data_IF_674906805374
#
_entry.id   IF_674906805374
#
_cell.length_a   1.000
_cell.length_b   1.000
_cell.length_c   1.000
_cell.angle_alpha   90.00
_cell.angle_beta   90.00
_cell.angle_gamma   90.00
#
_symmetry.space_group_name_H-M   'P 1'
#
loop_
_entity.id
_entity.type
_entity.pdbx_description
1 polymer ?
#
# COMPACT_ATOMS: atom_id res chain seq x y z
N UNK A 1 -36.99 -26.56 -8.45
CA UNK A 1 -35.47 -25.68 -7.23
C UNK A 1 -34.47 -25.09 -7.89
N UNK A 2 -34.94 -23.80 -7.70
CA UNK A 2 -33.86 -23.04 -8.76
C UNK A 2 -32.64 -22.91 -8.17
N UNK A 3 -31.82 -22.95 -8.01
CA UNK A 3 -30.25 -22.90 -7.74
C UNK A 3 -29.84 -21.81 -8.09
N UNK A 4 -29.80 -20.90 -6.37
CA UNK A 4 -29.05 -19.45 -6.83
C UNK A 4 -27.61 -19.48 -6.47
N UNK A 5 -26.35 -19.25 -7.65
CA UNK A 5 -25.83 -18.97 -7.31
C UNK A 5 -24.97 -17.65 -6.41
N UNK A 6 -23.93 -18.22 -5.85
CA UNK A 6 -22.82 -17.54 -4.92
C UNK A 6 -22.72 -15.72 -5.20
N UNK A 7 -23.10 -14.78 -4.53
CA UNK A 7 -22.91 -13.38 -5.40
C UNK A 7 -21.39 -12.83 -5.18
N UNK A 8 -20.48 -12.91 -5.87
CA UNK A 8 -19.49 -12.23 -5.73
C UNK A 8 -19.09 -10.68 -5.79
N UNK A 9 -18.65 -10.36 -4.25
CA UNK A 9 -18.45 -8.69 -4.35
C UNK A 9 -16.57 -8.73 -4.50
N UNK A 10 -16.09 -7.55 -4.46
CA UNK A 10 -15.21 -7.87 -4.28
C UNK A 10 -14.19 -6.49 -3.29
N UNK A 11 -13.23 -6.49 -2.76
CA UNK A 11 -12.20 -5.55 -1.52
C UNK A 11 -11.41 -5.01 -2.85
N UNK A 12 -11.23 -3.95 -3.15
CA UNK A 12 -10.48 -2.92 -3.97
C UNK A 12 -9.55 -2.16 -3.40
N UNK A 13 -8.78 -2.10 -3.97
CA UNK A 13 -7.61 -0.64 -3.23
C UNK A 13 -7.42 0.07 -4.76
N UNK A 14 -7.67 1.52 -4.79
CA UNK A 14 -6.73 2.01 -6.08
C UNK A 14 -5.95 3.21 -5.58
N UNK A 15 -4.81 3.76 -6.17
CA UNK A 15 -4.17 4.27 -5.89
C UNK A 15 -4.33 5.50 -7.29
N UNK A 16 -4.58 7.02 -6.23
CA UNK A 16 -4.36 8.10 -7.51
C UNK A 16 -3.27 8.78 -7.09
N UNK A 17 -2.60 9.82 -8.21
CA UNK A 17 -1.58 10.17 -7.76
C UNK A 17 -1.62 11.65 -9.26
N UNK A 18 -0.68 12.96 -8.80
CA UNK A 18 -0.84 13.92 -9.88
C UNK A 18 0.15 13.28 -11.00
N UNK A 19 0.95 11.99 -11.35
CA UNK A 19 1.29 11.94 -12.45
C UNK A 19 -0.01 10.21 -13.06
N UNK A 20 -0.87 10.06 -11.72
CA UNK A 20 -1.76 8.89 -12.57
C UNK A 20 -3.16 9.13 -12.07
N UNK A 21 -3.49 10.28 -12.98
CA UNK A 21 -5.03 11.30 -12.30
C UNK A 21 -5.89 9.74 -12.27
N UNK A 22 -5.84 8.49 -13.57
CA UNK A 22 -7.18 8.13 -13.98
C UNK A 22 -7.53 7.07 -12.52
N UNK A 23 -6.39 6.97 -11.38
CA UNK A 23 -6.37 5.85 -10.66
C UNK A 23 -6.04 4.25 -11.17
N UNK A 24 -4.88 3.70 -10.23
CA UNK A 24 -4.63 2.60 -11.14
C UNK A 24 -4.54 1.48 -9.39
N UNK A 25 -5.50 0.51 -10.36
CA UNK A 25 -5.79 -0.47 -9.57
C UNK A 25 -4.86 -1.26 -8.87
N UNK A 26 -4.57 -1.29 -7.21
CA UNK A 26 -3.70 -2.11 -6.70
C UNK A 26 -4.05 -3.21 -6.33
N UNK A 27 -5.23 -3.17 -5.90
CA UNK A 27 -5.87 -4.82 -5.01
C UNK A 27 -7.49 -5.27 -5.79
N UNK A 28 -7.81 -6.54 -6.36
CA UNK A 28 -8.89 -6.75 -6.21
C UNK A 28 -9.55 -8.18 -5.63
N UNK A 29 -10.06 -7.86 -4.50
CA UNK A 29 -9.74 -9.36 -4.14
C UNK A 29 -11.41 -9.85 -4.00
N UNK A 30 -11.74 -11.29 -4.65
CA UNK A 30 -13.14 -11.41 -4.56
C UNK A 30 -13.58 -11.85 -3.43
N UNK A 31 -14.72 -11.75 -2.75
CA UNK A 31 -15.51 -12.42 -1.61
C UNK A 31 -16.86 -12.72 -1.93
N UNK A 32 -17.00 -14.23 -1.81
CA UNK A 32 -18.38 -14.55 -1.72
C UNK A 32 -19.23 -14.19 -0.76
N UNK A 33 -20.41 -13.70 -1.25
CA UNK A 33 -21.46 -13.37 -0.42
C UNK A 33 -22.61 -14.72 -0.32
N UNK A 34 -22.88 -14.81 1.36
CA UNK A 34 -24.15 -15.69 1.29
C UNK A 34 -25.28 -15.36 0.96
N UNK A 35 -25.66 -16.01 0.01
CA UNK A 35 -27.16 -15.73 -0.78
C UNK A 35 -28.23 -15.98 -0.52
N UNK A 36 -28.49 -16.71 0.34
CA UNK A 36 -29.79 -17.14 1.23
C UNK A 36 -30.38 -16.62 2.32
N UNK A 37 -31.74 -16.04 2.31
CA UNK A 37 -32.22 -15.34 3.80
C UNK A 37 -32.12 -16.46 4.81
N UNK A 38 -32.18 -17.66 3.99
CA UNK A 38 -32.06 -19.03 5.21
C UNK A 38 -30.61 -19.02 5.49
N UNK A 39 -30.10 -18.68 4.69
CA UNK A 39 -28.29 -19.13 5.06
C UNK A 39 -27.50 -17.78 5.43
N UNK A 40 -28.27 -16.90 6.38
CA UNK A 40 -27.73 -16.26 7.08
C UNK A 40 -27.72 -16.53 8.54
N UNK A 41 -26.80 -18.31 8.56
CA UNK A 41 -26.54 -18.87 9.83
C UNK A 41 -25.63 -18.58 9.96
N UNK A 42 -25.27 -18.18 11.51
CA UNK A 42 -24.47 -17.73 12.34
C UNK A 42 -22.59 -18.69 11.78
N UNK A 43 -22.56 -19.20 11.31
CA UNK A 43 -21.36 -20.15 10.38
C UNK A 43 -21.36 -19.53 9.05
N UNK A 44 -21.85 -19.15 8.54
CA UNK A 44 -22.04 -18.32 7.24
C UNK A 44 -21.28 -17.01 7.54
N UNK A 45 -22.20 -16.07 8.55
CA UNK A 45 -21.56 -15.06 8.59
C UNK A 45 -20.43 -14.71 9.04
N UNK A 46 -20.05 -15.71 10.18
CA UNK A 46 -18.61 -16.10 10.79
C UNK A 46 -17.44 -16.22 9.37
N UNK A 47 -17.71 -17.21 8.56
CA UNK A 47 -16.71 -17.63 7.32
C UNK A 47 -16.77 -16.42 6.58
N UNK A 48 -17.51 -15.94 5.89
CA UNK A 48 -17.49 -14.60 5.69
C UNK A 48 -16.70 -13.37 6.38
N UNK A 49 -16.96 -13.16 7.30
CA UNK A 49 -16.02 -12.36 8.43
C UNK A 49 -14.86 -12.73 8.32
N UNK A 50 -14.15 -13.99 8.43
CA UNK A 50 -12.77 -14.44 8.74
C UNK A 50 -12.61 -14.16 6.98
N UNK A 51 -13.15 -14.49 5.94
CA UNK A 51 -12.38 -14.60 4.72
C UNK A 51 -12.19 -12.46 4.51
N UNK A 52 -13.07 -11.75 4.76
CA UNK A 52 -13.34 -10.52 4.73
C UNK A 52 -11.92 -9.74 5.72
N UNK A 53 -11.86 -10.74 7.06
CA UNK A 53 -10.46 -9.90 7.42
C UNK A 53 -9.24 -10.41 7.08
N UNK A 54 -9.19 -11.72 6.14
CA UNK A 54 -7.83 -12.11 5.37
C UNK A 54 -7.65 -11.15 4.33
N UNK A 55 -9.23 -11.14 4.24
CA UNK A 55 -8.78 -10.19 2.58
C UNK A 55 -8.36 -8.54 2.78
N UNK A 56 -8.76 -8.28 4.15
CA UNK A 56 -8.31 -6.74 4.29
C UNK A 56 -6.88 -6.97 4.79
N UNK A 57 -6.38 -7.79 5.49
CA UNK A 57 -4.88 -8.27 5.64
C UNK A 57 -3.88 -8.29 4.14
N UNK A 58 -4.16 -8.53 3.82
CA UNK A 58 -4.05 -8.83 2.54
C UNK A 58 -3.95 -7.77 1.74
N UNK A 59 -4.73 -7.20 1.44
CA UNK A 59 -4.78 -5.52 0.20
C UNK A 59 -3.98 -5.13 1.31
N UNK A 60 -4.22 -4.78 2.71
CA UNK A 60 -3.39 -3.76 3.29
C UNK A 60 -1.79 -4.11 3.25
N UNK A 61 -0.91 -5.54 2.96
CA UNK A 61 0.25 -5.86 2.81
C UNK A 61 0.36 -5.42 1.27
N UNK A 62 -0.33 -5.33 0.15
CA UNK A 62 -0.30 -5.26 -0.24
C UNK A 62 0.03 -3.55 -0.95
N UNK A 63 -1.13 -2.73 -0.39
CA UNK A 63 -0.93 -1.63 -0.21
C UNK A 63 0.23 -0.91 -0.06
N UNK A 64 0.82 -1.44 1.23
CA UNK A 64 2.05 -0.85 1.92
C UNK A 64 3.21 -1.44 0.75
N UNK A 65 3.32 -2.44 0.73
CA UNK A 65 4.26 -2.73 -0.12
C UNK A 65 4.65 -2.11 -1.89
N UNK A 66 3.11 -2.12 -2.32
CA UNK A 66 2.76 -1.10 -3.60
C UNK A 66 3.25 0.39 -3.69
N UNK A 67 3.28 0.95 -2.05
CA UNK A 67 3.46 2.37 -1.88
C UNK A 67 5.11 3.02 -1.53
N UNK A 68 5.42 1.61 -1.05
CA UNK A 68 7.14 1.56 -0.60
C UNK A 68 8.10 1.37 -1.83
N UNK A 69 7.21 0.61 -2.96
CA UNK A 69 8.27 0.50 -3.75
C UNK A 69 8.12 1.95 -5.09
N UNK A 70 6.67 2.55 -4.75
CA UNK A 70 6.10 3.93 -5.08
C UNK A 70 7.79 4.96 -4.87
N UNK A 71 7.55 4.84 -3.60
CA UNK A 71 9.00 6.02 -2.79
C UNK A 71 10.18 5.00 -2.75
N UNK A 72 10.64 4.43 -2.88
CA UNK A 72 12.05 4.23 -3.84
C UNK A 72 11.85 4.69 -4.73
N UNK A 73 10.98 4.20 -5.85
CA UNK A 73 11.13 5.14 -7.09
C UNK A 73 11.70 6.62 -7.28
N UNK A 74 10.86 7.13 -6.56
CA UNK A 74 10.56 8.54 -6.46
C UNK A 74 11.44 9.14 -5.81
N UNK A 75 12.24 8.54 -4.98
CA UNK A 75 13.99 9.02 -4.57
C UNK A 75 15.05 8.21 -5.57
N UNK A 76 14.86 7.40 -6.45
CA UNK A 76 15.55 7.34 -7.58
C UNK A 76 15.24 7.90 -8.68
N UNK A 77 14.54 8.45 -9.34
CA UNK A 77 13.68 9.94 -10.17
C UNK A 77 14.28 11.08 -9.86
N UNK A 78 14.18 11.40 -8.20
CA UNK A 78 14.95 12.71 -7.62
C UNK A 78 16.35 12.74 -8.02
N UNK A 79 16.79 11.62 -7.30
CA UNK A 79 18.46 11.34 -7.34
C UNK A 79 18.88 11.69 -8.42
N UNK A 80 18.32 11.14 -9.82
CA UNK A 80 18.61 11.27 -11.54
C UNK A 80 18.49 12.96 -11.79
N UNK A 81 17.30 13.60 -11.37
CA UNK A 81 16.95 14.51 -11.89
C UNK A 81 18.10 15.73 -11.10
N UNK A 82 18.22 15.62 -9.95
CA UNK A 82 19.36 16.45 -9.14
C UNK A 82 20.67 16.54 -10.29
N UNK A 83 21.02 14.98 -9.96
CA UNK A 83 22.33 14.74 -11.28
C UNK A 83 22.18 15.66 -12.83
N UNK A 84 21.24 15.10 -13.31
CA UNK A 84 21.34 15.61 -14.60
C UNK A 84 20.83 17.44 -14.94
N UNK A 85 20.42 18.08 -13.97
CA UNK A 85 20.42 19.53 -13.45
C UNK A 85 22.01 20.12 -13.78
N UNK A 86 22.67 19.75 -13.50
CA UNK A 86 24.13 20.00 -13.38
C UNK A 86 24.18 20.89 -12.36
N UNK A 87 23.57 20.54 -10.91
CA UNK A 87 23.43 21.62 -9.29
C UNK A 87 24.19 20.87 -8.38
N UNK A 88 25.77 21.21 -9.10
CA UNK A 88 26.80 21.41 -7.93
C UNK A 88 26.46 21.74 -6.58
N UNK A 89 25.77 21.17 -5.73
CA UNK A 89 25.56 21.23 -4.37
C UNK A 89 24.84 19.77 -3.73
N UNK A 90 26.05 19.72 -3.51
CA UNK A 90 26.23 18.57 -2.04
C UNK A 90 25.24 16.95 -2.66
N UNK A 91 25.79 16.05 -2.94
CA UNK A 91 25.42 15.00 -2.74
C UNK A 91 25.61 14.60 -1.23
N UNK A 92 24.07 14.59 -0.55
CA UNK A 92 24.06 14.08 0.24
C UNK A 92 24.11 13.19 0.31
N UNK A 93 25.04 11.65 0.11
CA UNK A 93 24.98 10.50 0.59
C UNK A 93 23.91 10.08 1.69
N UNK A 94 22.76 9.75 1.16
CA UNK A 94 21.48 9.33 2.15
C UNK A 94 22.52 8.26 3.38
N UNK A 95 23.63 7.04 2.64
CA UNK A 95 24.19 6.20 3.48
C UNK A 95 24.93 7.09 4.66
N UNK A 96 25.41 8.44 4.37
CA UNK A 96 26.12 8.87 5.01
C UNK A 96 25.67 9.47 5.93
N UNK A 97 24.57 10.15 5.65
CA UNK A 97 23.41 11.07 6.74
C UNK A 97 23.07 9.73 7.96
N UNK A 98 22.81 8.52 7.38
CA UNK A 98 22.13 7.25 8.04
C UNK A 98 23.70 6.78 8.98
N UNK A 99 24.38 6.78 8.92
CA UNK A 99 25.84 6.71 9.65
C UNK A 99 26.11 7.44 10.71
N UNK A 100 25.50 8.78 10.34
CA UNK A 100 25.36 9.85 11.61
C UNK A 100 24.16 9.98 12.42
N UNK A 101 23.47 9.34 12.52
CA UNK A 101 21.82 9.32 13.24
C UNK A 101 22.06 8.69 14.55
N UNK A 102 22.95 9.10 15.62
CA UNK A 102 23.23 9.08 16.65
C UNK A 102 24.77 9.55 17.39
N UNK A 103 25.14 11.19 17.15
CA UNK A 103 25.81 11.72 17.60
C UNK A 103 25.31 13.00 18.28
N UNK A 104 24.30 13.25 18.74
CA UNK A 104 23.98 14.24 19.43
C UNK A 104 25.33 15.69 19.82
N UNK A 105 25.72 15.69 18.77
CA UNK A 105 26.69 16.86 18.90
C UNK A 105 26.54 17.90 20.25
N UNK A 106 27.20 17.83 21.50
CA UNK A 106 26.61 18.68 22.48
C UNK A 106 27.75 19.40 22.73
N UNK A 107 28.34 20.65 21.46
CA UNK A 107 28.98 21.84 21.65
C UNK A 107 27.94 22.93 21.35
N UNK A 108 26.78 23.57 22.08
CA UNK A 108 27.22 24.98 21.94
C UNK A 108 27.33 25.28 23.75
N UNK A 109 27.87 25.43 24.14
CA UNK A 109 27.94 25.79 26.00
C UNK A 109 29.48 26.82 26.21
N UNK A 110 29.23 28.32 24.98
CA UNK A 110 29.86 28.99 25.46
C UNK A 110 29.02 30.50 25.29
#
# INVERSE_FOLDING_TARGET
MASQTPKTVHLKATYTSPTQPEGQSISSIPLSLPTSQSSQSLADKTTYLASLRAATIATQETVNAALTARMEEDIARNALDKAAAGGEKKKVDEVAEEENYGEEDPEDDE
#
